data_IF_928385497404
#
_entry.id   IF_928385497404
#
_cell.length_a   1.000
_cell.length_b   1.000
_cell.length_c   1.000
_cell.angle_alpha   90.00
_cell.angle_beta   90.00
_cell.angle_gamma   90.00
#
_symmetry.space_group_name_H-M   'P 1'
#
loop_
_entity.id
_entity.type
_entity.pdbx_description
1 polymer ?
#
# COMPACT_ATOMS: atom_id res chain seq x y z
N UNK A 1 2.98 -10.20 5.29
CA UNK A 1 1.58 -9.75 6.17
C UNK A 1 2.09 -7.54 6.11
N UNK A 2 1.24 -7.07 6.20
CA UNK A 2 1.19 -6.11 6.31
C UNK A 2 0.82 -5.47 8.17
N UNK A 3 0.30 -6.39 8.47
CA UNK A 3 -0.49 -6.07 10.26
C UNK A 3 0.17 -7.12 11.08
N UNK A 4 0.59 -7.39 12.38
CA UNK A 4 0.87 -8.48 13.29
C UNK A 4 -0.25 -8.13 13.90
N UNK A 5 -1.16 -9.84 13.53
CA UNK A 5 -2.44 -10.14 14.02
C UNK A 5 -2.31 -11.39 15.49
N UNK A 6 -2.29 -10.63 16.66
CA UNK A 6 -2.06 -11.67 17.96
C UNK A 6 -3.65 -11.77 18.09
N UNK A 7 -3.78 -13.20 18.37
CA UNK A 7 -4.94 -13.51 19.50
C UNK A 7 -4.40 -13.01 21.04
N UNK A 8 -6.10 -12.33 21.42
CA UNK A 8 -5.71 -11.77 23.52
C UNK A 8 -5.16 -12.98 23.71
N UNK A 9 -5.60 -14.07 23.99
CA UNK A 9 -4.81 -15.26 24.77
C UNK A 9 -3.38 -15.39 25.03
N UNK A 10 -2.77 -15.05 23.50
CA UNK A 10 -1.25 -14.83 23.81
C UNK A 10 -0.88 -13.92 24.25
N UNK A 11 -1.65 -13.07 24.89
CA UNK A 11 -1.05 -11.86 25.93
C UNK A 11 -1.28 -12.73 27.58
N UNK A 12 -2.36 -13.43 27.62
CA UNK A 12 -2.63 -13.91 28.92
C UNK A 12 -2.33 -15.47 28.84
N UNK A 13 -1.07 -15.47 27.74
CA UNK A 13 -0.08 -16.70 28.20
C UNK A 13 0.40 -16.80 29.59
N UNK A 14 1.22 -17.53 30.14
CA UNK A 14 2.01 -17.77 31.53
C UNK A 14 3.27 -18.02 30.74
N UNK A 15 3.43 -18.00 29.46
CA UNK A 15 5.41 -17.56 28.87
C UNK A 15 5.23 -16.39 29.00
N UNK A 16 4.05 -15.47 28.36
CA UNK A 16 3.99 -13.84 27.85
C UNK A 16 3.89 -13.19 30.11
N UNK A 17 3.12 -13.46 30.89
CA UNK A 17 3.09 -12.72 31.81
C UNK A 17 4.20 -13.16 32.28
N UNK A 18 5.27 -14.63 32.24
CA UNK A 18 5.87 -14.32 33.25
C UNK A 18 7.10 -13.74 32.57
N UNK A 19 7.21 -13.27 31.20
CA UNK A 19 8.80 -13.05 30.79
C UNK A 19 8.67 -11.78 31.30
N UNK A 20 9.92 -11.08 31.09
CA UNK A 20 10.59 -9.83 31.60
C UNK A 20 10.60 -8.63 30.44
N UNK A 21 10.13 -7.67 31.00
CA UNK A 21 9.43 -6.78 29.78
C UNK A 21 10.56 -6.22 28.55
N UNK A 22 11.60 -6.44 28.99
CA UNK A 22 13.15 -6.33 27.88
C UNK A 22 12.53 -7.61 26.96
N UNK A 23 11.77 -9.06 27.69
CA UNK A 23 11.97 -10.35 26.60
C UNK A 23 10.60 -10.17 25.86
N UNK A 24 9.92 -8.83 26.46
CA UNK A 24 8.20 -8.98 26.26
C UNK A 24 8.44 -7.76 24.54
N UNK A 25 9.42 -7.09 25.10
CA UNK A 25 9.62 -6.19 23.68
C UNK A 25 10.50 -6.91 22.47
N UNK A 26 11.61 -7.22 22.88
CA UNK A 26 12.40 -8.34 22.09
C UNK A 26 11.51 -9.36 21.09
N UNK A 27 10.32 -10.05 21.81
CA UNK A 27 9.28 -11.14 21.16
C UNK A 27 8.58 -10.36 20.40
N UNK A 28 8.32 -9.34 20.88
CA UNK A 28 7.34 -8.46 19.46
C UNK A 28 8.36 -7.85 18.03
N UNK A 29 9.34 -7.01 18.63
CA UNK A 29 10.16 -7.03 17.41
C UNK A 29 10.72 -8.46 16.55
N UNK A 30 11.13 -9.13 17.02
CA UNK A 30 11.22 -10.88 16.27
C UNK A 30 10.29 -10.90 15.44
N UNK A 31 8.99 -10.73 16.61
CA UNK A 31 7.68 -11.19 15.80
C UNK A 31 7.23 -10.16 14.67
N UNK A 32 7.23 -9.30 14.01
CA UNK A 32 7.29 -8.18 13.40
C UNK A 32 8.15 -8.45 12.05
N UNK A 33 9.31 -8.70 12.65
CA UNK A 33 10.30 -9.41 11.14
C UNK A 33 9.66 -10.51 10.98
N UNK A 34 9.34 -11.71 11.40
CA UNK A 34 8.44 -13.05 11.12
C UNK A 34 7.47 -12.31 10.21
N UNK A 35 6.51 -11.49 10.81
CA UNK A 35 4.94 -11.26 10.08
C UNK A 35 5.55 -10.82 8.52
N UNK A 36 6.77 -9.98 8.94
CA UNK A 36 6.97 -9.32 7.33
C UNK A 36 7.58 -10.33 6.35
N UNK A 37 8.44 -11.00 7.04
CA UNK A 37 9.11 -12.25 5.83
C UNK A 37 8.21 -13.61 5.10
N UNK A 38 6.92 -13.50 6.24
CA UNK A 38 5.90 -14.92 6.34
C UNK A 38 6.40 -16.51 6.38
N UNK A 39 7.72 -16.48 7.52
CA UNK A 39 8.83 -17.38 7.53
C UNK A 39 8.22 -18.38 8.54
N UNK A 40 7.35 -18.40 8.78
CA UNK A 40 5.99 -19.45 9.94
C UNK A 40 6.84 -18.73 11.44
N UNK A 41 7.37 -17.89 11.52
CA UNK A 41 8.02 -17.78 12.89
C UNK A 41 9.43 -18.25 12.78
N UNK A 42 10.11 -18.35 12.09
CA UNK A 42 11.25 -19.21 11.81
C UNK A 42 12.33 -18.33 11.22
N UNK A 43 13.13 -17.88 12.21
CA UNK A 43 14.54 -16.73 11.22
C UNK A 43 15.75 -18.34 11.04
N UNK A 44 15.77 -18.34 9.98
CA UNK A 44 16.84 -19.39 9.75
C UNK A 44 18.24 -18.67 9.02
N UNK A 45 19.14 -19.76 9.51
CA UNK A 45 20.86 -19.39 9.02
C UNK A 45 21.37 -18.28 10.02
N UNK A 46 20.69 -17.77 11.29
CA UNK A 46 21.19 -16.89 12.12
C UNK A 46 21.72 -16.44 13.35
N UNK A 47 22.42 -17.59 14.02
CA UNK A 47 23.53 -18.20 14.50
C UNK A 47 24.73 -17.09 14.58
N UNK A 48 25.13 -16.92 12.88
CA UNK A 48 26.24 -16.08 12.85
C UNK A 48 26.09 -14.84 12.53
N UNK A 49 24.86 -14.71 12.66
CA UNK A 49 24.62 -12.85 11.93
C UNK A 49 25.26 -12.12 13.85
N UNK A 50 26.02 -11.30 13.00
CA UNK A 50 27.13 -9.92 13.63
C UNK A 50 25.27 -9.42 14.40
N UNK A 51 25.74 -8.60 15.61
CA UNK A 51 24.85 -7.28 16.23
C UNK A 51 24.33 -5.83 15.36
N UNK A 52 24.79 -5.91 14.69
CA UNK A 52 24.38 -4.86 13.36
C UNK A 52 23.47 -5.59 12.59
N UNK A 53 23.91 -6.51 12.61
CA UNK A 53 22.66 -7.13 11.44
C UNK A 53 21.00 -7.15 12.57
N UNK A 54 21.10 -7.71 13.22
CA UNK A 54 20.04 -8.50 14.45
C UNK A 54 19.39 -6.52 14.32
N UNK A 55 20.15 -5.58 14.63
CA UNK A 55 19.65 -4.36 14.89
C UNK A 55 18.82 -3.84 13.63
N UNK A 56 19.71 -3.98 12.67
CA UNK A 56 19.01 -3.26 11.41
C UNK A 56 17.91 -4.17 10.85
N UNK A 57 17.87 -5.49 10.68
CA UNK A 57 16.65 -6.33 10.25
C UNK A 57 15.62 -6.48 11.34
N UNK A 58 16.16 -6.63 12.81
CA UNK A 58 15.21 -7.53 13.66
C UNK A 58 14.54 -6.09 14.88
N UNK A 59 15.54 -4.88 14.74
CA UNK A 59 15.22 -4.30 15.77
C UNK A 59 15.50 -4.46 17.02
N UNK A 60 16.68 -5.23 17.62
CA UNK A 60 17.02 -5.72 18.39
C UNK A 60 18.34 -6.36 18.93
N UNK A 61 19.24 -6.47 19.85
CA UNK A 61 20.64 -6.67 19.62
C UNK A 61 20.83 -8.43 20.42
N UNK A 62 21.88 -8.51 19.46
CA UNK A 62 22.48 -10.06 19.67
C UNK A 62 22.23 -10.12 21.29
N UNK A 63 22.71 -9.35 21.84
CA UNK A 63 22.52 -9.52 23.25
C UNK A 63 21.53 -9.99 23.88
N UNK A 64 20.21 -9.26 23.67
CA UNK A 64 18.63 -9.74 23.84
C UNK A 64 18.39 -10.96 23.53
N UNK A 65 18.79 -11.43 21.95
CA UNK A 65 18.11 -12.65 21.24
C UNK A 65 19.05 -13.97 22.05
N UNK A 66 20.24 -13.72 22.69
CA UNK A 66 20.75 -14.58 23.31
C UNK A 66 20.35 -15.20 25.10
N UNK A 67 19.58 -14.27 25.27
CA UNK A 67 19.23 -14.23 26.58
C UNK A 67 17.86 -15.80 26.35
N UNK A 68 17.98 -16.49 27.33
CA UNK A 68 17.23 -17.48 28.02
C UNK A 68 15.97 -16.40 27.73
N UNK A 69 14.45 -17.04 27.11
CA UNK A 69 13.69 -16.38 27.00
C UNK A 69 12.56 -17.94 26.60
N UNK A 70 11.05 -17.63 27.39
CA UNK A 70 10.24 -19.07 27.14
C UNK A 70 8.90 -18.16 25.48
N UNK A 71 9.65 -16.65 24.84
CA UNK A 71 9.08 -16.53 24.37
C UNK A 71 9.74 -16.80 22.73
N UNK A 72 11.36 -17.03 22.83
CA UNK A 72 11.62 -17.47 21.44
C UNK A 72 12.98 -18.44 22.03
N UNK A 73 12.96 -19.54 21.27
CA UNK A 73 13.96 -20.71 21.26
C UNK A 73 15.36 -20.78 19.75
N UNK A 74 16.56 -21.08 20.73
CA UNK A 74 17.49 -21.01 19.75
C UNK A 74 16.97 -22.85 19.59
N UNK A 75 17.25 -23.11 18.22
CA UNK A 75 17.13 -24.44 17.88
C UNK A 75 18.17 -24.54 16.85
N UNK A 76 19.25 -25.25 16.96
CA UNK A 76 20.43 -25.04 16.17
C UNK A 76 21.15 -24.06 15.25
N UNK A 77 20.70 -23.60 14.40
CA UNK A 77 20.97 -22.35 13.29
C UNK A 77 19.88 -21.30 13.26
N UNK A 78 18.73 -21.97 14.22
CA UNK A 78 17.95 -21.37 14.00
C UNK A 78 17.12 -20.39 15.46
N UNK A 79 16.55 -19.64 15.04
CA UNK A 79 15.42 -18.52 16.14
C UNK A 79 14.19 -18.72 15.48
N UNK A 80 13.40 -20.09 16.58
CA UNK A 80 12.04 -20.02 16.94
C UNK A 80 11.51 -19.26 17.77
N UNK A 81 10.31 -18.00 17.28
CA UNK A 81 9.36 -17.07 17.91
C UNK A 81 8.43 -18.06 18.05
N UNK A 82 7.76 -17.82 19.51
CA UNK A 82 6.71 -18.35 20.01
C UNK A 82 5.50 -17.81 19.65
N UNK A 83 4.14 -18.20 19.50
CA UNK A 83 3.25 -17.49 19.45
C UNK A 83 2.68 -17.31 17.69
N UNK A 84 3.67 -17.15 17.14
CA UNK A 84 4.02 -16.70 15.78
C UNK A 84 2.42 -17.14 15.04
N UNK A 85 1.24 -16.77 14.08
CA UNK A 85 0.11 -16.39 13.84
C UNK A 85 0.32 -17.29 12.49
N UNK A 86 0.54 -18.45 12.66
CA UNK A 86 0.08 -19.69 11.05
C UNK A 86 -0.66 -19.43 10.59
N UNK A 87 -2.04 -19.52 11.35
CA UNK A 87 -3.57 -19.09 10.74
C UNK A 87 -3.73 -17.82 9.83
N UNK A 88 -3.25 -17.01 10.40
CA UNK A 88 -3.42 -15.96 9.62
C UNK A 88 -2.12 -15.61 8.35
N UNK A 89 -1.22 -16.14 8.35
CA UNK A 89 0.07 -16.30 7.21
C UNK A 89 -0.64 -16.65 6.11
N UNK A 90 -1.52 -18.26 6.91
CA UNK A 90 -1.90 -19.51 5.66
C UNK A 90 -2.86 -18.92 5.21
N UNK A 91 -3.74 -18.05 5.69
CA UNK A 91 -4.81 -16.94 5.28
C UNK A 91 -4.90 -15.87 4.54
N UNK A 92 -3.60 -15.08 4.72
CA UNK A 92 -2.94 -14.00 3.61
C UNK A 92 -2.50 -14.69 2.34
N UNK A 93 -1.89 -15.31 2.81
CA UNK A 93 -1.17 -16.35 1.42
C UNK A 93 -2.35 -16.64 0.47
N UNK A 94 -3.74 -17.89 1.35
CA UNK A 94 -4.24 -17.80 0.55
C UNK A 94 -5.06 -16.81 -0.40
N UNK A 95 -5.66 -15.62 0.39
CA UNK A 95 -6.07 -14.37 -0.34
C UNK A 95 -5.24 -14.14 -1.40
N UNK A 96 -3.54 -13.68 -1.60
CA UNK A 96 -2.87 -13.85 -2.37
C UNK A 96 -3.28 -14.65 -3.42
N UNK A 97 -2.81 -15.89 -3.53
CA UNK A 97 -2.78 -16.74 -4.02
C UNK A 97 -4.24 -16.47 -5.33
N UNK A 98 -5.55 -16.65 -4.44
CA UNK A 98 -6.93 -16.50 -4.94
C UNK A 98 -7.20 -14.93 -5.97
N UNK A 99 -5.92 -13.79 -5.31
CA UNK A 99 -6.03 -12.77 -6.13
C UNK A 99 -5.63 -12.95 -7.51
N UNK A 100 -4.43 -13.54 -7.06
CA UNK A 100 -3.47 -14.03 -8.62
C UNK A 100 -4.19 -14.66 -9.54
N UNK A 101 -4.82 -15.80 -9.07
CA UNK A 101 -5.74 -16.48 -9.99
C UNK A 101 -6.95 -15.63 -10.59
N UNK A 102 -7.13 -15.05 -10.35
CA UNK A 102 -8.66 -13.80 -10.59
C UNK A 102 -8.24 -12.85 -11.85
N UNK A 103 -6.57 -12.47 -11.14
CA UNK A 103 -6.10 -11.59 -12.05
C UNK A 103 -5.84 -12.47 -13.41
N UNK A 104 -5.02 -13.51 -13.43
CA UNK A 104 -4.92 -14.93 -14.44
C UNK A 104 -6.30 -15.06 -15.34
N UNK A 105 -6.89 -15.28 -14.61
CA UNK A 105 -8.78 -15.57 -15.55
C UNK A 105 -8.85 -14.60 -16.08
N UNK A 106 -8.69 -13.33 -15.37
CA UNK A 106 -9.38 -12.29 -16.38
C UNK A 106 -8.94 -11.83 -17.31
N UNK A 107 -7.36 -12.04 -17.30
CA UNK A 107 -6.37 -11.47 -18.56
C UNK A 107 -6.76 -12.92 -19.79
N UNK A 108 -6.84 -13.89 -19.18
CA UNK A 108 -7.20 -14.77 -20.21
C UNK A 108 -8.21 -14.92 -20.86
N UNK A 109 -9.38 -14.01 -19.95
CA UNK A 109 -10.68 -13.73 -20.57
C UNK A 109 -10.79 -12.80 -21.34
N UNK A 110 -10.10 -11.14 -21.52
CA UNK A 110 -9.31 -10.36 -21.88
C UNK A 110 -9.14 -10.81 -22.99
N UNK A 111 -7.69 -11.79 -23.50
CA UNK A 111 -7.18 -11.96 -24.59
C UNK A 111 -8.33 -13.06 -25.76
N UNK A 112 -9.35 -13.46 -24.68
CA UNK A 112 -10.59 -14.59 -25.52
C UNK A 112 -11.00 -13.43 -26.45
N UNK A 113 -11.49 -12.18 -25.56
CA UNK A 113 -12.64 -11.41 -26.25
C UNK A 113 -12.30 -10.26 -26.85
N UNK A 114 -10.99 -10.23 -26.94
CA UNK A 114 -10.17 -9.55 -27.68
C UNK A 114 -9.61 -9.93 -28.81
N UNK A 115 -10.30 -10.95 -29.47
CA UNK A 115 -9.85 -11.57 -30.79
C UNK A 115 -8.57 -11.74 -31.70
N UNK A 116 -7.53 -11.64 -30.20
CA UNK A 116 -6.59 -12.26 -30.58
C UNK A 116 -6.48 -13.82 -31.51
N UNK A 117 -5.98 -13.66 -32.84
CA UNK A 117 -5.94 -15.04 -33.27
C UNK A 117 -4.87 -15.83 -32.53
N UNK A 118 -5.44 -17.34 -32.04
CA UNK A 118 -4.76 -18.40 -31.47
C UNK A 118 -4.36 -18.97 -32.84
N UNK A 119 -2.88 -18.69 -33.34
CA UNK A 119 -2.80 -19.57 -34.22
C UNK A 119 -0.95 -20.06 -34.27
N UNK A 120 -0.73 -20.86 -33.78
CA UNK A 120 0.40 -22.01 -33.09
C UNK A 120 1.17 -21.94 -34.69
N UNK A 121 3.01 -22.65 -34.09
CA UNK A 121 3.20 -23.47 -33.12
C UNK A 121 4.94 -23.06 -33.90
N UNK A 122 5.72 -23.25 -32.85
CA UNK A 122 7.33 -23.10 -32.94
C UNK A 122 7.84 -23.54 -34.63
N UNK A 123 8.64 -22.83 -34.78
CA UNK A 123 9.83 -23.58 -35.38
C UNK A 123 10.87 -22.37 -36.61
N UNK A 124 11.65 -22.08 -36.35
CA UNK A 124 12.42 -21.54 -37.16
C UNK A 124 12.48 -22.04 -38.84
N UNK A 125 12.68 -21.01 -39.81
CA UNK A 125 13.27 -21.96 -40.95
C UNK A 125 14.26 -20.90 -41.40
N UNK A 126 15.58 -21.46 -41.50
CA UNK A 126 16.72 -21.51 -42.33
C UNK A 126 16.17 -21.13 -43.77
N UNK A 127 16.95 -20.49 -44.07
CA UNK A 127 16.84 -20.02 -45.72
C UNK A 127 16.84 -21.08 -46.83
N UNK A 128 15.86 -20.57 -48.05
CA UNK A 128 16.28 -20.61 -48.82
C UNK A 128 15.97 -19.40 -50.26
N UNK A 129 16.78 -18.52 -50.93
CA UNK A 129 16.48 -18.79 -52.43
C UNK A 129 15.45 -18.87 -53.09
N UNK A 130 14.72 -17.76 -53.57
CA UNK A 130 14.70 -17.30 -55.19
C UNK A 130 13.65 -16.25 -55.44
N UNK A 131 14.40 -15.67 -56.34
CA UNK A 131 13.21 -14.62 -57.72
C UNK A 131 12.72 -13.39 -57.38
N UNK A 132 13.14 -12.35 -57.54
CA UNK A 132 12.07 -10.84 -58.49
C UNK A 132 12.25 -11.74 -59.58
N UNK A 133 10.55 -10.84 -59.93
CA UNK A 133 11.25 -9.61 -61.36
C UNK A 133 10.74 -8.14 -60.80
N UNK A 134 11.64 -7.69 -61.17
CA UNK A 134 11.44 -6.10 -61.66
C UNK A 134 10.04 -5.65 -62.15
N UNK A 135 8.96 -4.92 -61.80
CA UNK A 135 8.57 -3.33 -62.68
C UNK A 135 8.70 -2.25 -62.32
N UNK A 136 9.67 -1.30 -62.68
CA UNK A 136 9.92 -0.12 -62.42
C UNK A 136 8.54 0.73 -62.73
N UNK A 137 8.14 1.83 -61.60
CA UNK A 137 7.68 3.20 -61.43
C UNK A 137 7.79 4.73 -61.06
N UNK A 138 8.09 5.15 -61.18
CA UNK A 138 9.06 6.70 -60.77
C UNK A 138 8.46 7.23 -59.93
N UNK A 139 8.91 7.87 -58.55
CA UNK A 139 7.80 8.55 -57.62
C UNK A 139 8.85 9.53 -56.54
N UNK A 140 9.70 9.88 -56.81
CA UNK A 140 10.21 11.29 -56.12
C UNK A 140 10.09 11.38 -54.24
N UNK A 141 11.00 11.69 -53.64
CA UNK A 141 11.23 12.34 -52.80
C UNK A 141 12.25 12.29 -51.96
N UNK A 142 13.33 13.07 -52.11
CA UNK A 142 14.65 13.14 -51.33
C UNK A 142 14.48 13.61 -50.14
N UNK A 143 15.54 13.15 -49.45
CA UNK A 143 15.63 12.92 -47.93
C UNK A 143 17.47 12.34 -46.99
N UNK A 144 18.61 12.91 -47.51
CA UNK A 144 19.46 12.63 -47.10
C UNK A 144 20.14 11.66 -46.48
N UNK A 145 20.68 10.51 -47.11
CA UNK A 145 21.76 9.75 -46.19
C UNK A 145 23.07 10.63 -45.31
N UNK A 146 23.48 9.56 -44.06
CA UNK A 146 25.12 9.82 -44.14
C UNK A 146 25.54 8.56 -43.23
N UNK A 147 25.75 7.80 -43.68
CA UNK A 147 27.02 6.76 -43.31
C UNK A 147 27.10 6.98 -41.38
N UNK A 148 27.58 5.91 -41.34
CA UNK A 148 28.12 4.53 -41.42
C UNK A 148 29.24 4.82 -40.17
N UNK A 149 28.90 3.82 -39.26
CA UNK A 149 30.48 3.21 -38.57
C UNK A 149 30.17 2.29 -37.47
N UNK A 150 30.24 0.92 -38.29
CA UNK A 150 30.49 -0.55 -37.70
C UNK A 150 32.08 0.14 -37.22
N UNK A 151 31.76 -0.54 -35.29
CA UNK A 151 32.97 -0.45 -35.07
C UNK A 151 33.09 -2.41 -34.22
N UNK A 152 34.01 -3.12 -34.56
CA UNK A 152 34.32 -4.35 -34.60
C UNK A 152 34.20 -4.72 -32.80
N UNK A 153 33.74 -5.92 -32.47
CA UNK A 153 33.61 -6.20 -31.07
C UNK A 153 34.63 -6.86 -30.98
N UNK A 154 35.73 -6.18 -29.95
CA UNK A 154 36.28 -6.54 -29.53
C UNK A 154 36.45 -6.77 -27.97
N UNK A 155 36.00 -8.01 -27.97
CA UNK A 155 35.42 -8.86 -26.07
C UNK A 155 36.87 -8.71 -25.40
N UNK A 156 36.18 -8.12 -24.59
CA UNK A 156 36.90 -8.00 -23.00
C UNK A 156 35.67 -7.28 -21.77
N UNK A 157 35.80 -7.91 -20.87
CA UNK A 157 35.08 -8.44 -19.88
C UNK A 157 34.57 -6.84 -19.18
N UNK A 158 33.06 -6.65 -19.39
CA UNK A 158 32.94 -5.64 -17.72
C UNK A 158 31.74 -6.21 -16.75
N UNK A 159 31.84 -7.05 -15.96
CA UNK A 159 30.71 -7.44 -14.87
C UNK A 159 29.60 -6.56 -14.79
N UNK A 160 28.30 -6.85 -14.53
CA UNK A 160 27.09 -6.27 -14.49
C UNK A 160 27.27 -5.26 -13.05
N UNK A 161 27.07 -3.89 -13.82
CA UNK A 161 27.45 -2.97 -12.34
C UNK A 161 25.57 -2.61 -11.92
N UNK A 162 25.24 -3.42 -10.82
CA UNK A 162 23.89 -2.84 -10.36
C UNK A 162 24.17 -1.48 -10.14
N UNK A 163 22.69 -0.72 -10.28
CA UNK A 163 22.26 0.41 -10.22
C UNK A 163 22.70 1.14 -9.20
N UNK A 164 23.42 2.28 -9.28
CA UNK A 164 23.89 3.37 -8.09
C UNK A 164 22.65 3.53 -6.84
N UNK A 165 23.02 3.11 -5.64
CA UNK A 165 22.57 3.00 -4.72
C UNK A 165 22.41 4.84 -4.21
N UNK A 166 21.46 5.45 -3.72
CA UNK A 166 20.81 6.72 -3.63
C UNK A 166 21.60 7.09 -2.19
N UNK A 167 22.42 8.10 -2.13
CA UNK A 167 23.48 8.54 -1.46
C UNK A 167 22.93 9.57 -0.78
N UNK A 168 21.41 9.47 -0.34
CA UNK A 168 20.63 10.40 0.30
C UNK A 168 20.69 10.20 2.13
N UNK A 169 19.80 11.36 2.76
CA UNK A 169 19.76 11.44 4.12
C UNK A 169 18.88 10.26 5.23
N UNK A 170 19.14 9.64 6.40
CA UNK A 170 18.47 8.58 6.81
C UNK A 170 16.78 8.65 6.17
N UNK A 171 16.18 9.63 6.35
CA UNK A 171 14.87 10.31 6.28
C UNK A 171 14.78 10.07 4.30
N UNK A 172 15.40 10.23 4.00
CA UNK A 172 15.12 9.75 2.76
C UNK A 172 15.15 8.04 2.13
N UNK A 173 16.00 7.38 3.18
CA UNK A 173 15.74 5.86 2.89
C UNK A 173 14.60 5.07 3.50
N UNK A 174 13.78 6.18 4.51
CA UNK A 174 12.88 5.66 5.08
C UNK A 174 11.67 5.83 4.01
N UNK A 175 11.84 6.57 3.28
CA UNK A 175 10.99 6.88 2.25
C UNK A 175 10.95 6.08 1.21
N UNK A 176 11.98 5.83 1.05
CA UNK A 176 12.27 5.02 -0.36
C UNK A 176 11.69 3.23 0.57
N UNK A 177 12.04 2.77 1.09
CA UNK A 177 11.66 1.57 1.77
C UNK A 177 9.91 1.01 2.13
N UNK A 178 9.68 2.84 2.60
CA UNK A 178 8.08 2.72 2.83
C UNK A 178 7.72 3.05 1.01
N UNK A 179 7.79 4.00 0.29
CA UNK A 179 7.81 3.87 -1.08
C UNK A 179 7.66 2.61 -1.58
N UNK A 180 8.39 1.36 -1.69
CA UNK A 180 8.59 0.27 -2.65
C UNK A 180 7.59 -0.74 -2.17
N UNK A 181 7.01 -0.90 -1.31
CA UNK A 181 5.60 -1.66 -0.87
C UNK A 181 4.22 -0.91 -1.66
N UNK A 182 4.37 0.21 -1.59
CA UNK A 182 3.28 0.94 -2.41
C UNK A 182 3.18 1.82 -3.80
N UNK A 183 5.15 1.53 -4.00
CA UNK A 183 4.84 1.94 -5.80
C UNK A 183 4.84 0.52 -5.86
N UNK A 184 4.65 -0.63 -5.53
CA UNK A 184 4.65 -1.30 -6.12
C UNK A 184 2.97 -1.70 -6.15
N UNK A 185 2.05 -1.36 -5.70
CA UNK A 185 0.35 -1.32 -5.12
C UNK A 185 0.11 -0.46 -6.17
N UNK A 186 0.83 0.68 -6.63
CA UNK A 186 0.38 1.78 -7.24
C UNK A 186 0.84 1.81 -9.14
N UNK A 187 1.90 1.09 -9.21
CA UNK A 187 2.36 0.83 -10.65
C UNK A 187 1.70 0.18 -11.26
N UNK A 188 0.67 -0.85 -11.18
CA UNK A 188 -0.10 -1.73 -11.54
C UNK A 188 -1.35 -0.36 -12.67
N UNK A 189 -2.21 0.07 -11.22
CA UNK A 189 -2.90 1.49 -11.78
C UNK A 189 -2.75 2.33 -12.42
N UNK A 190 -1.57 2.87 -12.51
CA UNK A 190 -0.99 4.15 -12.62
C UNK A 190 0.11 3.65 -14.33
N UNK A 191 0.08 2.27 -14.74
CA UNK A 191 0.95 1.75 -15.70
C UNK A 191 2.07 2.10 -15.87
N UNK A 192 2.86 2.87 -15.03
CA UNK A 192 4.29 3.29 -15.21
C UNK A 192 5.14 3.40 -13.43
N UNK A 193 6.29 3.07 -13.33
CA UNK A 193 6.89 3.33 -12.39
C UNK A 193 7.07 4.77 -11.49
N UNK A 194 6.08 5.22 -10.23
CA UNK A 194 6.21 6.29 -9.75
C UNK A 194 8.00 6.32 -9.24
N UNK A 195 8.29 7.49 -9.63
CA UNK A 195 9.90 7.85 -8.97
C UNK A 195 9.57 8.78 -8.09
N UNK A 196 10.56 9.65 -7.25
CA UNK A 196 10.61 10.24 -5.98
C UNK A 196 9.77 11.46 -6.16
N UNK A 197 9.78 12.08 -7.21
CA UNK A 197 8.77 13.45 -7.49
C UNK A 197 7.57 13.06 -7.92
N UNK A 198 7.25 12.29 -8.38
CA UNK A 198 5.63 11.77 -8.21
C UNK A 198 5.36 11.51 -7.10
N UNK A 199 5.87 11.01 -6.06
CA UNK A 199 5.57 10.69 -4.39
C UNK A 199 5.07 12.14 -3.84
N UNK A 200 6.26 12.28 -3.42
CA UNK A 200 5.74 14.14 -3.30
C UNK A 200 4.55 14.96 -3.72
N UNK A 201 4.47 14.66 -4.82
CA UNK A 201 3.07 15.32 -5.40
C UNK A 201 1.89 14.65 -5.02
N UNK A 202 1.86 13.02 -5.15
CA UNK A 202 0.82 12.31 -4.58
C UNK A 202 0.83 12.47 -2.87
N UNK A 203 1.71 12.57 -2.41
CA UNK A 203 1.63 12.25 -0.63
C UNK A 203 1.13 13.49 -0.49
N UNK A 204 1.27 14.95 -1.26
CA UNK A 204 0.40 16.49 -1.21
C UNK A 204 -0.86 16.13 -1.38
N UNK A 205 -1.24 15.46 -2.49
CA UNK A 205 -2.82 14.79 -2.46
C UNK A 205 -3.66 14.19 -1.50
N UNK A 206 -2.58 13.02 -0.85
CA UNK A 206 -3.25 12.35 0.27
C UNK A 206 -3.10 13.81 1.38
N UNK A 207 -2.52 14.45 2.09
CA UNK A 207 -2.77 15.37 2.75
C UNK A 207 -3.66 16.06 2.27
N UNK A 208 -4.20 16.42 1.22
CA UNK A 208 -5.19 17.51 1.09
C UNK A 208 -6.41 17.16 0.74
N UNK A 209 -6.58 16.11 0.28
CA UNK A 209 -7.36 15.20 -0.59
C UNK A 209 -8.49 14.08 1.15
N UNK A 210 -7.30 13.47 1.21
CA UNK A 210 -7.67 11.86 2.36
C UNK A 210 -7.66 11.20 1.27
N UNK A 211 -6.83 10.18 2.00
CA UNK A 211 -6.28 8.84 1.21
C UNK A 211 -7.52 8.11 0.45
N UNK A 212 -8.41 8.11 1.36
CA UNK A 212 -9.78 6.87 0.12
C UNK A 212 -10.05 7.88 -0.77
N UNK A 213 -10.56 9.31 -0.95
CA UNK A 213 -10.34 10.09 -2.40
C UNK A 213 -9.52 10.04 -3.17
N UNK A 214 -8.36 9.99 -2.82
CA UNK A 214 -7.55 10.04 -3.62
C UNK A 214 -7.25 8.68 -4.23
N UNK A 215 -7.30 7.52 -3.60
CA UNK A 215 -7.14 6.25 -4.02
C UNK A 215 -8.10 5.73 -5.25
N UNK A 216 -10.05 6.12 -4.68
CA UNK A 216 -10.75 5.80 -5.12
C UNK A 216 -10.87 6.19 -6.79
N UNK A 217 -10.30 8.16 -6.65
CA UNK A 217 -9.95 8.84 -8.00
C UNK A 217 -9.31 8.46 -8.77
N UNK A 218 -7.81 7.90 -8.24
CA UNK A 218 -6.58 7.09 -9.13
C UNK A 218 -7.06 5.99 -9.91
N UNK A 219 -7.95 4.85 -8.59
CA UNK A 219 -8.70 3.72 -9.41
C UNK A 219 -8.92 4.04 -10.49
N UNK A 220 -10.39 5.14 -10.46
CA UNK A 220 -10.55 5.08 -11.94
C UNK A 220 -9.80 5.93 -13.24
N UNK A 221 -8.70 6.37 -12.84
CA UNK A 221 -7.82 7.31 -13.74
C UNK A 221 -7.07 6.18 -14.65
N UNK A 222 -7.38 6.80 -16.16
CA UNK A 222 -6.85 6.41 -17.16
C UNK A 222 -4.93 6.84 -17.43
N UNK A 223 -4.32 6.11 -17.05
CA UNK A 223 -2.36 6.56 -17.39
C UNK A 223 -2.41 7.11 -18.71
N UNK A 224 -2.61 9.17 -18.31
CA UNK A 224 -2.17 10.06 -18.92
C UNK A 224 -1.19 10.63 -18.19
N UNK A 225 -0.34 11.24 -19.63
CA UNK A 225 0.95 11.40 -19.71
C UNK A 225 1.04 13.22 -18.58
N UNK A 226 -0.30 13.75 -18.32
CA UNK A 226 -0.35 14.90 -17.47
C UNK A 226 -0.67 14.91 -16.03
N UNK A 227 -0.46 13.69 -15.45
CA UNK A 227 0.32 13.68 -14.14
C UNK A 227 1.03 14.47 -13.61
N UNK A 228 0.94 14.63 -12.17
CA UNK A 228 -0.48 14.55 -11.24
C UNK A 228 -1.28 15.34 -11.42
N UNK A 229 -1.06 16.43 -12.21
CA UNK A 229 -2.09 17.56 -12.65
C UNK A 229 -3.24 16.94 -12.78
N UNK A 230 -3.82 16.25 -13.97
CA UNK A 230 -4.61 15.12 -14.13
C UNK A 230 -5.87 14.71 -13.39
N UNK A 231 -5.44 13.95 -12.10
CA UNK A 231 -5.47 13.66 -10.93
C UNK A 231 -6.06 14.93 -10.28
N UNK A 232 -5.51 15.62 -10.12
CA UNK A 232 -5.43 16.82 -8.71
C UNK A 232 -6.94 17.38 -9.62
N UNK A 233 -6.94 17.59 -10.97
CA UNK A 233 -8.69 17.86 -11.76
C UNK A 233 -9.20 17.39 -11.06
N UNK A 234 -9.46 16.10 -11.29
CA UNK A 234 -10.46 15.06 -11.00
C UNK A 234 -10.39 14.90 -9.12
N UNK A 235 -9.89 15.49 -8.76
CA UNK A 235 -10.05 15.00 -7.15
C UNK A 235 -10.84 16.29 -6.86
N UNK A 236 -10.80 17.73 -7.38
CA UNK A 236 -11.09 18.89 -7.12
C UNK A 236 -12.59 18.63 -7.65
N UNK A 237 -12.79 18.15 -8.80
CA UNK A 237 -14.51 17.04 -9.25
C UNK A 237 -15.43 16.64 -8.71
N UNK A 238 -14.27 15.50 -7.97
CA UNK A 238 -14.67 14.53 -7.11
C UNK A 238 -15.23 14.77 -5.84
N UNK A 239 -14.36 15.72 -5.33
CA UNK A 239 -14.54 16.00 -3.99
C UNK A 239 -15.96 17.27 -4.31
N UNK A 240 -16.37 18.61 -4.98
CA UNK A 240 -17.37 19.41 -5.58
C UNK A 240 -18.59 18.34 -5.64
N UNK A 241 -18.62 17.48 -6.24
CA UNK A 241 -19.13 16.36 -6.09
C UNK A 241 -19.84 16.39 -5.01
N UNK A 242 -19.08 15.69 -4.24
CA UNK A 242 -19.43 14.84 -3.18
C UNK A 242 -19.83 16.07 -2.11
N UNK A 243 -19.12 17.37 -2.04
CA UNK A 243 -19.85 18.23 -1.30
C UNK A 243 -21.54 18.41 -1.70
N UNK A 244 -21.54 18.40 -3.27
CA UNK A 244 -23.27 18.65 -3.85
C UNK A 244 -24.16 18.09 -3.38
N UNK A 245 -23.11 16.70 -3.04
CA UNK A 245 -24.31 15.34 -3.22
C UNK A 245 -24.85 15.47 -1.49
N UNK A 246 -24.15 16.02 -0.44
CA UNK A 246 -24.33 16.48 0.80
C UNK A 246 -25.38 17.49 1.08
N UNK A 247 -24.50 18.42 -0.16
CA UNK A 247 -25.81 19.73 -0.01
C UNK A 247 -27.43 19.70 -0.32
N UNK A 248 -27.45 18.78 -1.61
CA UNK A 248 -28.39 18.14 -1.92
C UNK A 248 -29.38 16.97 -1.30
N UNK A 249 -29.20 16.15 -0.21
CA UNK A 249 -29.72 15.92 0.62
C UNK A 249 -31.15 16.33 0.83
N UNK A 250 -31.98 15.90 0.21
CA UNK A 250 -33.37 16.74 0.70
C UNK A 250 -33.95 16.73 2.07
N UNK A 251 -33.23 15.26 3.08
CA UNK A 251 -33.96 15.19 4.72
C UNK A 251 -32.63 14.93 5.41
N UNK A 252 -31.84 16.13 5.12
CA UNK A 252 -30.69 16.33 6.29
C UNK A 252 -31.01 16.85 7.57
N UNK A 253 -30.99 16.01 8.28
CA UNK A 253 -31.23 16.07 9.97
C UNK A 253 -30.41 17.31 10.01
N UNK A 254 -30.63 18.41 10.63
CA UNK A 254 -29.69 19.41 10.99
C UNK A 254 -28.80 18.87 12.19
N UNK A 255 -29.37 18.31 12.89
CA UNK A 255 -27.99 17.71 14.15
C UNK A 255 -27.20 16.96 13.61
N UNK A 256 -27.44 16.03 12.33
CA UNK A 256 -26.24 15.10 12.05
C UNK A 256 -24.98 16.36 10.83
N UNK A 257 -25.80 17.52 10.37
CA UNK A 257 -25.12 17.86 9.42
C UNK A 257 -24.20 19.15 10.39
N UNK A 258 -24.67 19.21 11.57
CA UNK A 258 -23.92 20.02 12.93
C UNK A 258 -22.84 19.40 13.09
N UNK A 259 -23.29 18.13 13.63
CA UNK A 259 -21.76 16.64 13.72
C UNK A 259 -21.02 16.49 12.29
N UNK A 260 -20.85 16.67 11.21
CA UNK A 260 -20.66 16.55 10.42
C UNK A 260 -19.48 17.54 10.32
N UNK A 261 -19.84 18.61 10.54
CA UNK A 261 -19.36 20.11 10.28
C UNK A 261 -17.97 19.85 11.61
N UNK A 262 -18.70 19.86 12.62
CA UNK A 262 -18.02 19.51 13.78
C UNK A 262 -16.58 18.24 13.51
N UNK A 263 -16.85 17.18 13.26
CA UNK A 263 -15.93 16.16 13.04
C UNK A 263 -15.04 16.36 11.46
N UNK A 264 -15.12 17.66 10.48
CA UNK A 264 -14.69 18.06 9.81
C UNK A 264 -13.62 19.14 10.08
N UNK A 265 -13.70 20.16 11.45
CA UNK A 265 -13.16 21.12 11.96
C UNK A 265 -12.11 20.78 13.07
N UNK A 266 -12.94 19.73 13.88
CA UNK A 266 -11.80 18.95 15.05
C UNK A 266 -11.59 18.16 14.91
N UNK A 267 -11.59 16.90 13.78
CA UNK A 267 -11.65 15.23 13.68
C UNK A 267 -11.86 14.76 13.90
N UNK A 268 -12.21 13.79 13.50
CA UNK A 268 -13.29 12.35 14.27
C UNK A 268 -12.34 11.60 15.19
N UNK A 269 -11.24 11.93 15.48
CA UNK A 269 -10.58 11.59 16.64
C UNK A 269 -11.03 12.04 18.50
N UNK A 270 -10.52 13.34 17.71
CA UNK A 270 -11.14 14.15 19.13
C UNK A 270 -12.91 14.24 19.26
N UNK A 271 -13.58 14.15 18.22
CA UNK A 271 -14.53 13.53 18.09
C UNK A 271 -15.36 12.46 19.05
N UNK A 272 -14.70 11.20 18.86
CA UNK A 272 -14.89 10.16 19.91
C UNK A 272 -14.58 9.94 20.76
N UNK A 273 -13.47 10.98 21.24
CA UNK A 273 -12.42 10.99 22.77
C UNK A 273 -14.14 11.69 23.75
N UNK A 274 -14.75 12.45 23.20
CA UNK A 274 -15.58 13.38 23.34
C UNK A 274 -16.88 12.35 23.88
N UNK A 275 -17.31 11.45 22.99
CA UNK A 275 -18.57 10.93 22.86
C UNK A 275 -18.54 9.13 24.26
N UNK A 276 -17.37 9.00 23.97
CA UNK A 276 -17.20 7.79 24.92
C UNK A 276 -17.63 6.42 24.12
N UNK A 277 -18.26 6.47 22.73
CA UNK A 277 -19.07 5.42 21.81
C UNK A 277 -17.79 4.37 21.69
N UNK A 278 -17.47 2.81 22.74
CA UNK A 278 -16.78 2.04 22.69
C UNK A 278 -16.45 1.28 21.08
N UNK A 279 -15.45 0.91 20.36
CA UNK A 279 -15.44 0.27 19.21
C UNK A 279 -16.17 0.72 18.02
N UNK A 280 -15.52 2.64 17.39
CA UNK A 280 -15.92 2.78 16.21
C UNK A 280 -14.31 2.99 15.73
N UNK A 281 -14.00 2.07 14.43
CA UNK A 281 -12.82 2.22 14.05
C UNK A 281 -12.74 2.85 12.92
N UNK A 282 -14.05 3.54 12.23
CA UNK A 282 -13.40 4.88 11.14
C UNK A 282 -14.94 5.76 11.38
N UNK A 283 -14.49 6.99 10.84
CA UNK A 283 -15.60 8.07 10.53
C UNK A 283 -16.92 7.96 9.91
N UNK A 284 -16.78 6.73 9.20
CA UNK A 284 -17.96 6.08 8.36
C UNK A 284 -19.28 5.78 9.45
N UNK A 285 -18.66 4.82 10.28
CA UNK A 285 -19.38 4.16 11.35
C UNK A 285 -19.53 5.19 12.85
N UNK A 286 -18.83 6.18 12.72
CA UNK A 286 -19.10 7.44 13.78
C UNK A 286 -20.69 7.80 13.27
N UNK A 287 -20.44 8.31 11.77
CA UNK A 287 -22.07 8.98 11.95
C UNK A 287 -22.80 7.82 11.59
N UNK A 288 -23.07 6.92 11.11
CA UNK A 288 -23.65 5.93 11.80
C UNK A 288 -24.07 5.61 13.38
N UNK A 289 -23.62 5.44 14.38
CA UNK A 289 -23.38 5.83 15.75
C UNK A 289 -24.23 6.71 16.02
N UNK A 290 -24.11 8.20 15.25
CA UNK A 290 -24.61 9.25 15.56
C UNK A 290 -26.15 9.19 15.08
N UNK A 291 -26.10 8.98 13.60
CA UNK A 291 -27.62 8.94 13.31
C UNK A 291 -28.69 7.83 14.06
N UNK A 292 -27.92 6.73 14.35
CA UNK A 292 -28.36 6.01 15.90
C UNK A 292 -29.11 6.59 16.54
N UNK A 293 -28.11 7.36 17.37
CA UNK A 293 -28.38 7.89 18.78
C UNK A 293 -27.90 9.60 18.49
N UNK A 294 -29.05 9.98 18.87
CA UNK A 294 -29.38 11.21 18.82
C UNK A 294 -29.17 11.94 19.99
N UNK A 295 -29.00 11.57 20.87
CA UNK A 295 -28.76 11.54 22.48
C UNK A 295 -27.06 12.22 22.42
N UNK A 296 -26.36 11.23 21.32
CA UNK A 296 -24.91 11.17 21.47
C UNK A 296 -24.40 12.28 20.78
N UNK A 297 -25.56 12.49 19.45
CA UNK A 297 -25.36 13.71 18.69
C UNK A 297 -25.01 15.00 19.27
N UNK A 298 -26.08 15.10 20.14
CA UNK A 298 -26.17 16.32 21.20
C UNK A 298 -25.45 16.51 21.86
N UNK A 299 -24.63 15.67 22.63
CA UNK A 299 -23.28 15.92 23.37
C UNK A 299 -22.43 16.10 22.40
N UNK A 300 -21.94 15.76 21.45
CA UNK A 300 -21.10 16.23 20.76
C UNK A 300 -21.14 17.30 20.38
N UNK A 301 -22.26 18.02 19.78
CA UNK A 301 -22.74 19.28 19.31
C UNK A 301 -22.88 20.25 20.77
N UNK A 302 -22.70 19.86 21.85
CA UNK A 302 -23.39 20.41 22.88
C UNK A 302 -21.70 20.90 23.57
N UNK A 303 -20.53 19.94 22.98
CA UNK A 303 -19.49 20.47 23.65
C UNK A 303 -18.60 21.32 23.01
N UNK A 304 -18.30 21.20 21.39
CA UNK A 304 -18.10 21.99 20.40
C UNK A 304 -18.57 23.06 19.68
N UNK A 305 -20.15 22.90 20.00
CA UNK A 305 -20.63 24.17 19.34
C UNK A 305 -21.77 24.66 20.45
N UNK A 306 -21.65 25.19 21.36
CA UNK A 306 -22.99 24.88 22.78
C UNK A 306 -24.46 26.15 21.99
N UNK A 307 -23.38 27.45 21.11
CA UNK A 307 -24.34 28.46 20.38
C UNK A 307 -25.90 27.19 19.70
N UNK A 308 -24.94 26.51 18.82
CA UNK A 308 -25.80 25.78 17.84
C UNK A 308 -26.80 24.50 19.06
N UNK A 309 -26.15 24.24 19.90
CA UNK A 309 -26.99 23.23 20.52
C UNK A 309 -28.20 24.45 21.38
N UNK A 310 -28.03 25.53 21.98
CA UNK A 310 -29.55 26.54 22.16
C UNK A 310 -30.31 26.87 20.71
N UNK A 311 -29.67 26.54 20.00
CA UNK A 311 -30.10 27.26 18.45
C UNK A 311 -31.45 25.93 18.04
N UNK A 312 -30.69 25.21 18.21
CA UNK A 312 -31.73 23.35 17.98
C UNK A 312 -32.63 23.25 19.08
N UNK A 313 -32.66 23.48 20.45
CA UNK A 313 -33.39 23.65 21.79
C UNK A 313 -34.47 24.62 21.59
N UNK A 314 -34.17 25.82 21.04
CA UNK A 314 -35.11 26.66 20.72
C UNK A 314 -36.21 26.66 19.97
N UNK A 315 -35.72 25.94 18.51
CA UNK A 315 -36.71 25.51 17.75
C UNK A 315 -37.64 24.25 17.42
N UNK A 316 -37.58 23.23 18.42
CA UNK A 316 -38.34 22.25 18.51
C UNK A 316 -39.34 22.16 19.78
#
# INVERSE_FOLDING_TARGET
>A
MDWINLHVSVLDSPEFIGAEPEHRATWLCLLRYCVGQENGGVISVCSAWGDRRWQQQCRVTLKEVRQKSDLWEWIEDKLVVRFYPLDKQREVQRLRANASKGADARWKRESIEQGVPQGIPGGMPQGIEQALPQTEDQGNAEGKGREGKGKEWNGTGIADAAPARPTGSLEDRWQYEAMTSWVRALTPVLGRRLGPKTWTEYKRLVDRYGINLVDATAQDATPDDRWPSSLEDRLIRAKSDLDRKHASAPDADPLLDLCRRIVREQGWEACLATIAIPNVPDEGTLFEALSANRSVARKLVAKFDPDADRAQQGAA
#
